data_IF_686210492723
#
_entry.id   IF_686210492723
#
_cell.length_a   1.000
_cell.length_b   1.000
_cell.length_c   1.000
_cell.angle_alpha   90.00
_cell.angle_beta   90.00
_cell.angle_gamma   90.00
#
_symmetry.space_group_name_H-M   'P 1'
#
loop_
_entity.id
_entity.type
_entity.pdbx_description
1 polymer ?
#
# COMPACT_ATOMS: atom_id res chain seq x y z
N UNK A 1 1.14 -5.94 -19.79
CA UNK A 1 1.05 -4.53 -20.05
C UNK A 1 0.62 -3.54 -19.20
N UNK A 2 1.34 -2.83 -19.61
CA UNK A 2 0.77 -1.38 -18.52
C UNK A 2 0.02 -0.45 -18.68
N UNK A 3 -0.23 0.78 -18.71
CA UNK A 3 -1.17 1.87 -19.38
C UNK A 3 -1.02 2.53 -17.57
N UNK A 4 -0.49 3.85 -18.17
CA UNK A 4 -1.06 5.06 -17.09
C UNK A 4 -1.76 6.30 -18.08
N UNK A 5 -3.24 6.72 -17.44
CA UNK A 5 -3.65 7.83 -17.77
C UNK A 5 -3.40 8.96 -17.08
N UNK A 6 -3.19 10.06 -17.55
CA UNK A 6 -2.70 11.36 -16.30
C UNK A 6 -4.14 12.14 -16.69
N UNK A 7 -4.98 12.79 -16.12
CA UNK A 7 -5.37 13.85 -16.06
C UNK A 7 -5.22 14.55 -15.43
N UNK A 8 -5.05 15.93 -15.96
CA UNK A 8 -4.64 17.45 -15.67
C UNK A 8 -5.86 17.80 -15.12
N UNK A 9 -5.10 18.92 -14.11
CA UNK A 9 -6.38 19.41 -13.48
C UNK A 9 -5.54 20.57 -12.64
N UNK A 10 -6.85 22.18 -13.11
CA UNK A 10 -6.22 23.51 -12.40
C UNK A 10 -5.83 23.28 -10.91
N UNK A 11 -4.93 23.81 -10.28
CA UNK A 11 -4.99 23.72 -9.01
C UNK A 11 -6.36 25.18 -8.29
N UNK A 12 -7.51 24.99 -7.61
CA UNK A 12 -8.13 25.99 -7.02
C UNK A 12 -7.67 26.10 -6.25
N UNK A 13 -6.47 26.06 -5.08
CA UNK A 13 -6.04 26.51 -3.98
C UNK A 13 -4.69 27.45 -4.27
N UNK A 14 -4.28 27.68 -5.37
CA UNK A 14 -2.97 28.59 -5.93
C UNK A 14 -1.79 28.09 -5.38
N UNK A 15 -1.66 27.58 -4.92
CA UNK A 15 -0.22 26.67 -4.35
C UNK A 15 0.89 25.67 -5.39
N UNK A 16 1.78 25.59 -5.47
CA UNK A 16 2.48 25.06 -6.27
C UNK A 16 3.37 24.65 -5.00
N UNK A 17 3.47 23.18 -4.98
CA UNK A 17 4.06 22.20 -3.91
C UNK A 17 4.46 20.93 -5.30
N UNK A 18 6.16 20.78 -5.23
CA UNK A 18 6.68 20.04 -6.42
C UNK A 18 6.90 18.21 -5.39
N UNK A 19 5.92 18.49 -4.62
CA UNK A 19 5.57 16.77 -3.90
C UNK A 19 4.40 16.87 -4.37
N UNK A 20 3.23 17.38 -4.45
CA UNK A 20 2.05 17.09 -4.71
C UNK A 20 2.24 17.14 -6.69
N UNK A 21 1.61 15.97 -6.98
CA UNK A 21 1.20 16.05 -8.38
C UNK A 21 0.13 16.59 -8.90
N UNK A 22 0.49 17.64 -10.40
CA UNK A 22 -0.95 18.25 -10.66
C UNK A 22 -1.51 17.31 -11.64
N UNK A 23 -2.09 16.17 -11.30
CA UNK A 23 -2.79 15.58 -12.31
C UNK A 23 -3.07 14.23 -11.17
N UNK A 24 -4.52 13.55 -11.27
CA UNK A 24 -4.67 12.30 -11.29
C UNK A 24 -4.20 11.24 -12.00
N UNK A 25 -3.55 10.04 -11.57
CA UNK A 25 -3.00 9.12 -12.56
C UNK A 25 -4.00 8.25 -12.20
N UNK A 26 -4.55 7.24 -12.89
CA UNK A 26 -5.24 5.86 -13.32
C UNK A 26 -3.97 4.94 -14.64
N UNK A 27 -3.66 4.09 -13.29
CA UNK A 27 -2.74 3.23 -13.79
C UNK A 27 -3.72 1.62 -13.75
N UNK A 28 -3.12 1.07 -14.85
CA UNK A 28 -4.16 -0.42 -15.23
C UNK A 28 -2.94 -1.40 -15.66
N UNK A 29 -3.14 -2.52 -15.18
CA UNK A 29 -1.86 -3.32 -15.28
C UNK A 29 -2.91 -5.01 -15.63
N UNK A 30 -2.28 -5.40 -16.38
CA UNK A 30 -2.48 -7.19 -16.87
C UNK A 30 -1.25 -8.28 -16.16
N UNK A 31 -0.51 -7.74 -15.24
CA UNK A 31 0.70 -8.64 -14.54
C UNK A 31 0.27 -9.08 -13.13
N UNK A 32 -0.41 -8.38 -12.79
CA UNK A 32 -0.64 -8.74 -11.13
C UNK A 32 -2.42 -9.60 -11.06
N UNK A 33 -2.60 -10.49 -10.69
CA UNK A 33 -3.46 -11.47 -10.41
C UNK A 33 -4.01 -11.19 -8.81
N UNK A 34 -5.32 -10.45 -9.00
CA UNK A 34 -6.07 -9.83 -7.82
C UNK A 34 -6.36 -11.04 -7.21
N UNK A 35 -5.87 -11.62 -6.16
CA UNK A 35 -6.79 -12.39 -4.99
C UNK A 35 -6.13 -12.39 -3.93
N UNK A 36 -7.18 -13.03 -3.03
CA UNK A 36 -8.69 -12.97 -2.72
C UNK A 36 -9.51 -11.49 -3.23
N UNK A 37 -10.44 -11.49 -3.51
CA UNK A 37 -11.19 -10.42 -4.24
C UNK A 37 -12.51 -10.26 -3.61
N UNK A 38 -13.24 -8.84 -2.76
CA UNK A 38 -14.23 -8.98 -2.58
C UNK A 38 -15.34 -7.98 -3.22
N UNK A 39 -16.36 -8.07 -3.23
CA UNK A 39 -17.59 -6.78 -3.87
C UNK A 39 -17.48 -6.22 -2.46
N UNK A 40 -17.20 -5.02 -2.42
CA UNK A 40 -17.55 -3.75 -1.73
C UNK A 40 -18.33 -2.56 -2.52
N UNK A 41 -18.82 -1.36 -1.57
CA UNK A 41 -19.76 -0.22 -1.47
C UNK A 41 -18.22 0.54 -1.62
N UNK A 42 -18.11 1.25 -2.43
CA UNK A 42 -17.16 2.26 -2.59
C UNK A 42 -18.10 4.08 -2.53
N UNK A 43 -17.69 4.86 -1.64
CA UNK A 43 -18.14 6.11 -1.55
C UNK A 43 -17.58 6.90 -1.85
N UNK A 44 -17.53 8.46 -2.20
CA UNK A 44 -16.36 9.24 -2.45
C UNK A 44 -16.69 10.66 -1.55
N UNK A 45 -15.80 11.46 -1.01
CA UNK A 45 -15.21 12.68 -0.15
C UNK A 45 -16.72 13.58 -0.88
N UNK A 46 -17.12 13.32 -1.64
CA UNK A 46 -17.88 14.80 -2.02
C UNK A 46 -19.69 14.46 -2.08
N UNK A 47 -19.82 12.84 -2.16
CA UNK A 47 -21.04 12.24 -2.15
C UNK A 47 -21.50 12.35 -0.20
N UNK A 48 -20.36 11.88 0.57
CA UNK A 48 -20.37 11.88 1.47
C UNK A 48 -20.82 13.23 2.41
N UNK A 49 -20.08 14.34 1.99
CA UNK A 49 -20.34 15.78 2.20
C UNK A 49 -21.72 16.47 1.98
N UNK A 50 -22.06 15.64 0.79
CA UNK A 50 -23.72 16.30 0.52
C UNK A 50 -24.59 15.04 1.63
N UNK A 51 -24.30 13.88 1.46
CA UNK A 51 -24.96 12.80 2.52
C UNK A 51 -25.35 13.29 3.65
N UNK A 52 -24.06 14.03 4.52
CA UNK A 52 -24.31 14.69 5.53
C UNK A 52 -25.19 15.91 6.09
N UNK A 53 -25.16 16.64 4.83
CA UNK A 53 -25.92 17.73 4.55
C UNK A 53 -27.56 17.32 4.29
N UNK A 54 -27.76 16.28 3.96
CA UNK A 54 -29.08 16.20 3.15
C UNK A 54 -29.37 16.64 2.46
N UNK A 55 -28.44 16.58 1.39
CA UNK A 55 -28.00 17.10 0.14
C UNK A 55 -28.01 15.98 -1.03
N UNK A 56 -29.05 15.01 -0.85
CA UNK A 56 -28.56 13.50 -1.89
C UNK A 56 -28.65 14.10 -3.17
N UNK A 57 -29.94 14.81 -3.17
CA UNK A 57 -30.06 15.55 -4.78
C UNK A 57 -29.08 16.02 -5.22
N UNK A 58 -27.58 16.43 -4.97
CA UNK A 58 -26.46 16.84 -5.68
C UNK A 58 -26.04 15.38 -5.63
N UNK A 59 -25.97 14.69 -4.72
CA UNK A 59 -24.94 13.18 -4.87
C UNK A 59 -25.65 12.52 -6.20
N UNK A 60 -26.88 12.17 -6.80
CA UNK A 60 -27.71 12.22 -8.00
C UNK A 60 -27.42 12.53 -8.87
N UNK A 61 -27.08 14.22 -9.11
CA UNK A 61 -27.16 14.76 -10.11
C UNK A 61 -25.40 14.81 -10.16
N UNK A 62 -25.03 14.79 -9.71
CA UNK A 62 -23.31 15.00 -10.11
C UNK A 62 -23.11 13.72 -10.54
N UNK A 63 -23.42 12.73 -10.38
CA UNK A 63 -23.06 11.06 -10.14
C UNK A 63 -22.12 10.45 -9.77
N UNK A 64 -22.38 11.34 -8.14
CA UNK A 64 -21.60 10.60 -6.73
C UNK A 64 -22.07 10.23 -5.59
N UNK A 65 -23.09 9.04 -6.40
CA UNK A 65 -23.54 8.15 -5.49
C UNK A 65 -22.52 7.25 -5.62
N UNK A 66 -22.89 6.37 -4.54
CA UNK A 66 -22.13 5.10 -4.25
C UNK A 66 -21.77 3.70 -5.09
N UNK A 67 -20.85 3.21 -5.73
CA UNK A 67 -21.21 2.17 -6.66
C UNK A 67 -20.12 0.59 -5.61
N UNK A 68 -20.98 -0.16 -6.34
CA UNK A 68 -19.80 -1.86 -6.51
C UNK A 68 -18.68 -1.98 -7.09
N UNK A 69 -17.92 -1.95 -6.14
CA UNK A 69 -16.51 -2.80 -6.75
C UNK A 69 -15.76 -3.48 -6.37
N UNK A 70 -15.47 -4.78 -6.90
CA UNK A 70 -14.69 -5.62 -6.41
C UNK A 70 -13.23 -5.55 -6.58
N UNK A 71 -12.69 -5.32 -4.84
CA UNK A 71 -11.30 -4.83 -4.80
C UNK A 71 -10.84 -6.52 -4.10
N UNK A 72 -9.05 -6.50 -4.14
CA UNK A 72 -8.38 -7.15 -3.63
C UNK A 72 -8.76 -6.87 -2.10
N UNK A 73 -8.75 -8.36 -1.47
CA UNK A 73 -8.62 -8.23 -0.04
C UNK A 73 -7.85 -7.64 0.84
N UNK A 74 -7.88 -7.19 2.24
CA UNK A 74 -6.90 -5.98 2.88
C UNK A 74 -5.81 -6.95 3.02
N UNK A 75 -6.07 -8.24 3.75
CA UNK A 75 -4.66 -9.19 3.89
C UNK A 75 -3.64 -9.42 2.51
N UNK A 76 -3.96 -9.21 1.56
CA UNK A 76 -3.41 -9.37 0.02
C UNK A 76 -2.79 -8.07 0.15
N UNK A 77 -3.27 -7.45 0.17
CA UNK A 77 -3.04 -5.27 0.17
C UNK A 77 -1.68 -5.84 1.20
N UNK A 78 -1.41 -6.07 2.24
CA UNK A 78 -0.69 -5.99 3.00
C UNK A 78 0.40 -6.61 2.58
N UNK A 79 -0.33 -7.91 2.39
CA UNK A 79 1.56 -9.17 1.87
C UNK A 79 2.08 -7.96 1.21
N UNK A 80 1.26 -7.75 0.01
CA UNK A 80 1.89 -6.91 -1.36
C UNK A 80 2.44 -5.61 -0.82
N UNK A 81 2.38 -4.95 0.13
CA UNK A 81 2.90 -3.95 0.72
C UNK A 81 4.14 -4.05 1.56
N UNK A 82 4.60 -5.32 2.10
CA UNK A 82 5.55 -6.09 2.94
C UNK A 82 6.56 -6.33 1.48
N UNK A 83 6.29 -7.32 0.54
CA UNK A 83 7.22 -7.24 -0.61
C UNK A 83 7.63 -5.96 -1.58
N UNK A 84 6.67 -5.67 -1.62
CA UNK A 84 6.98 -4.15 -2.07
C UNK A 84 8.29 -3.28 -1.45
N UNK A 85 8.17 -3.03 -0.13
CA UNK A 85 9.11 -2.69 0.26
C UNK A 85 10.61 -3.24 0.04
N UNK A 86 10.79 -4.66 0.62
CA UNK A 86 11.41 -5.75 0.41
C UNK A 86 12.24 -5.17 -0.69
N UNK A 87 11.38 -5.46 -2.02
CA UNK A 87 11.82 -5.40 -3.33
C UNK A 87 12.70 -4.00 -3.94
N UNK A 88 11.90 -2.88 -3.21
CA UNK A 88 12.63 -1.71 -3.35
C UNK A 88 14.02 -1.55 -2.65
N UNK A 89 13.92 -2.00 -1.51
CA UNK A 89 15.17 -2.30 -0.26
C UNK A 89 16.22 -3.16 -1.52
N UNK A 90 15.87 -4.39 -2.01
CA UNK A 90 16.93 -4.99 -3.00
C UNK A 90 17.01 -4.11 -3.95
N UNK A 91 16.24 -3.06 -4.76
CA UNK A 91 16.40 -2.43 -6.33
C UNK A 91 17.44 -0.99 -5.71
N UNK A 92 17.34 -0.82 -4.50
CA UNK A 92 18.14 0.26 -3.83
C UNK A 92 17.34 1.67 -4.16
N UNK A 93 15.59 1.23 -4.44
CA UNK A 93 14.68 2.25 -4.56
C UNK A 93 14.69 2.73 -2.84
N UNK A 94 14.61 4.38 -2.73
CA UNK A 94 14.42 4.95 -1.44
C UNK A 94 13.23 6.17 -1.81
N UNK A 95 13.16 6.73 -2.69
CA UNK A 95 12.33 7.97 -2.92
C UNK A 95 10.84 6.93 -3.36
N UNK A 96 9.69 8.32 -2.75
CA UNK A 96 8.31 7.63 -2.82
C UNK A 96 7.72 6.10 -2.58
N UNK A 97 8.56 5.65 -1.70
CA UNK A 97 8.41 3.96 -1.35
C UNK A 97 8.22 4.06 0.14
N UNK A 98 8.36 4.84 0.80
CA UNK A 98 8.20 4.73 2.21
C UNK A 98 6.41 4.88 2.93
N UNK A 99 5.62 5.54 1.73
CA UNK A 99 4.36 5.64 2.27
C UNK A 99 3.55 4.25 2.55
N UNK A 100 4.51 2.42 1.67
CA UNK A 100 4.40 1.05 2.28
C UNK A 100 4.43 1.26 4.08
N UNK A 101 5.20 2.00 4.44
CA UNK A 101 5.64 1.88 5.92
C UNK A 101 4.29 2.31 6.61
N UNK A 102 3.71 3.56 6.06
CA UNK A 102 2.61 4.08 6.58
C UNK A 102 1.53 3.32 6.65
N UNK A 103 1.16 2.63 5.50
CA UNK A 103 0.17 2.05 5.33
C UNK A 103 0.07 0.44 6.11
N UNK A 104 1.25 -0.15 5.94
CA UNK A 104 1.37 -1.73 6.79
C UNK A 104 1.10 -0.90 8.47
N UNK A 105 1.70 0.14 9.04
CA UNK A 105 1.20 0.79 10.20
C UNK A 105 -0.50 0.97 10.45
N UNK A 106 -1.19 1.32 9.59
CA UNK A 106 -2.45 1.63 9.87
C UNK A 106 -3.42 0.24 9.41
N UNK A 107 -2.82 -0.59 8.67
CA UNK A 107 -3.61 -2.07 8.37
C UNK A 107 -3.46 -3.19 9.16
N UNK A 108 -2.38 -2.96 9.90
CA UNK A 108 -1.84 -3.91 11.20
C UNK A 108 -3.06 -3.91 11.83
N UNK A 109 -3.72 -3.24 12.55
CA UNK A 109 -5.10 -4.02 13.58
C UNK A 109 -6.02 -4.45 12.76
N UNK A 110 -6.09 -4.31 11.63
CA UNK A 110 -7.28 -5.21 10.72
C UNK A 110 -6.78 -6.36 9.95
N UNK A 111 -5.86 -6.61 10.37
CA UNK A 111 -4.77 -7.78 9.57
C UNK A 111 -5.20 -9.08 11.20
N UNK A 112 -5.49 -10.03 10.80
CA UNK A 112 -5.34 -11.50 11.53
C UNK A 112 -4.44 -12.22 11.28
N UNK A 113 -3.48 -12.29 11.72
CA UNK A 113 -2.19 -13.20 11.58
C UNK A 113 -2.50 -14.68 12.16
N UNK A 114 -3.54 -15.50 11.72
CA UNK A 114 -3.64 -17.07 11.84
C UNK A 114 -3.43 -17.51 10.45
N UNK A 115 -3.53 -18.96 10.45
CA UNK A 115 -3.06 -19.73 9.58
C UNK A 115 -3.66 -19.75 8.15
N UNK A 116 -4.86 -18.90 7.75
CA UNK A 116 -5.17 -18.46 6.83
C UNK A 116 -4.40 -17.40 6.39
N UNK A 117 -4.01 -16.49 6.91
CA UNK A 117 -2.93 -15.06 6.94
C UNK A 117 -1.42 -16.42 6.11
N UNK A 118 -1.43 -17.07 6.81
CA UNK A 118 -0.55 -17.71 6.51
C UNK A 118 -0.14 -18.38 5.31
N UNK A 119 -1.16 -19.41 4.90
CA UNK A 119 -1.44 -19.78 3.44
C UNK A 119 -1.60 -18.81 2.72
N UNK A 120 -2.21 -17.38 2.70
CA UNK A 120 -2.25 -16.64 1.35
C UNK A 120 -0.88 -16.11 1.35
N UNK A 121 -0.18 -15.76 2.52
CA UNK A 121 1.22 -15.50 2.67
C UNK A 121 2.31 -16.35 1.47
N UNK A 122 2.08 -17.51 1.67
CA UNK A 122 2.96 -18.43 0.98
C UNK A 122 2.42 -18.66 -0.84
N UNK A 123 1.61 -18.75 -0.87
CA UNK A 123 0.57 -18.66 -2.20
C UNK A 123 0.84 -17.40 -3.26
N UNK A 124 0.78 -15.95 -1.93
CA UNK A 124 0.92 -14.72 -3.04
C UNK A 124 2.94 -14.85 -3.07
N UNK A 125 3.53 -15.20 -2.38
CA UNK A 125 4.97 -15.52 -2.22
C UNK A 125 5.18 -16.24 -3.73
N UNK A 126 4.48 -17.36 -3.70
CA UNK A 126 4.54 -18.06 -4.94
C UNK A 126 4.25 -18.02 -6.06
N UNK A 127 3.17 -16.69 -6.38
CA UNK A 127 2.81 -16.18 -7.32
C UNK A 127 3.79 -14.89 -7.79
N UNK A 128 4.73 -14.63 -7.02
CA UNK A 128 5.50 -13.43 -7.41
C UNK A 128 6.77 -13.68 -7.19
N UNK A 129 7.00 -14.99 -7.10
CA UNK A 129 8.42 -15.61 -7.52
C UNK A 129 8.45 -15.96 -9.05
N UNK A 130 7.51 -16.33 -9.87
CA UNK A 130 7.37 -16.25 -11.06
C UNK A 130 7.67 -15.14 -12.24
N UNK A 131 7.91 -13.82 -11.44
CA UNK A 131 7.62 -12.45 -12.12
C UNK A 131 9.63 -12.04 -11.58
N UNK A 132 10.22 -11.98 -12.61
CA UNK A 132 11.86 -10.70 -12.16
C UNK A 132 11.42 -9.46 -11.94
N UNK A 133 10.48 -9.15 -11.44
CA UNK A 133 10.52 -8.03 -11.21
C UNK A 133 10.06 -7.94 -9.65
N UNK A 134 9.88 -9.17 -9.09
CA UNK A 134 9.49 -9.10 -7.45
C UNK A 134 10.78 -10.60 -6.68
N UNK A 135 12.44 -9.60 -6.83
CA UNK A 135 13.01 -10.01 -6.33
C UNK A 135 13.11 -11.06 -4.61
N UNK A 136 12.33 -10.06 -3.77
CA UNK A 136 12.12 -10.49 -2.23
C UNK A 136 11.64 -11.56 -2.26
N UNK A 137 10.54 -12.06 -3.16
CA UNK A 137 9.93 -13.28 -3.48
C UNK A 137 10.52 -14.49 -3.70
N UNK A 138 11.96 -14.04 -4.62
CA UNK A 138 12.63 -15.55 -4.75
C UNK A 138 13.16 -16.54 -3.56
N UNK A 139 13.47 -17.85 -4.14
CA UNK A 139 13.79 -18.41 -3.39
C UNK A 139 15.24 -18.34 -2.68
N UNK A 140 15.33 -18.93 -1.40
CA UNK A 140 16.43 -18.55 -0.65
C UNK A 140 16.60 -17.10 0.21
N UNK A 141 15.78 -16.08 -0.55
CA UNK A 141 15.60 -14.99 0.22
C UNK A 141 14.74 -14.94 1.26
N UNK A 142 15.37 -14.29 2.19
CA UNK A 142 14.49 -14.19 4.11
C UNK A 142 14.15 -12.92 3.45
N UNK A 143 12.83 -12.67 3.85
CA UNK A 143 12.08 -11.52 4.06
C UNK A 143 12.25 -10.54 5.55
N UNK A 144 11.96 -11.14 6.31
CA UNK A 144 12.52 -10.92 7.60
C UNK A 144 14.07 -10.39 7.94
N UNK A 145 14.88 -10.81 7.75
CA UNK A 145 16.29 -10.27 7.23
C UNK A 145 16.55 -9.53 6.51
N UNK A 146 15.37 -8.96 5.67
CA UNK A 146 15.47 -7.66 4.72
C UNK A 146 14.71 -6.68 5.06
N UNK A 147 13.82 -7.20 6.36
CA UNK A 147 13.26 -6.40 6.95
C UNK A 147 13.96 -5.81 7.99
N UNK A 148 14.78 -6.66 9.01
CA UNK A 148 15.48 -6.22 9.87
C UNK A 148 16.39 -5.18 9.23
N UNK A 149 17.06 -5.64 8.22
CA UNK A 149 17.99 -4.14 7.46
C UNK A 149 18.24 -3.16 7.19
N UNK A 150 16.55 -3.49 6.42
CA UNK A 150 16.33 -1.90 5.94
C UNK A 150 16.16 -1.11 7.23
N UNK A 151 15.13 -1.94 8.85
CA UNK A 151 14.89 -0.63 9.66
C UNK A 151 16.24 -1.02 10.26
N UNK A 152 17.36 -1.45 10.49
CA UNK A 152 18.53 -0.95 11.14
C UNK A 152 19.14 0.13 10.39
N UNK A 153 19.78 0.17 8.98
CA UNK A 153 19.94 1.38 8.39
C UNK A 153 19.60 2.44 7.89
N UNK A 154 18.44 2.13 8.33
CA UNK A 154 17.14 3.54 8.00
C UNK A 154 16.85 4.51 6.66
N UNK A 155 17.21 2.97 5.67
CA UNK A 155 16.79 2.73 4.34
C UNK A 155 15.77 4.15 4.06
N UNK A 156 14.74 4.01 4.56
CA UNK A 156 13.10 4.83 4.46
C UNK A 156 13.47 6.64 5.00
N UNK A 157 14.35 6.45 5.82
CA UNK A 157 14.22 7.34 7.10
C UNK A 157 14.00 8.63 6.55
N UNK A 158 14.38 8.98 5.29
CA UNK A 158 14.87 10.18 5.15
C UNK A 158 13.21 11.02 4.27
N UNK A 159 12.76 9.82 3.15
CA UNK A 159 11.97 9.78 2.31
C UNK A 159 10.59 9.58 3.28
N UNK A 160 10.58 9.02 4.20
CA UNK A 160 9.08 8.99 5.43
C UNK A 160 9.46 9.94 5.70
N UNK A 161 10.43 10.87 6.82
CA UNK A 161 10.07 12.02 7.28
C UNK A 161 9.74 13.49 6.22
N UNK A 162 10.47 13.82 5.05
CA UNK A 162 10.23 14.76 4.14
C UNK A 162 8.80 14.74 3.43
N UNK A 163 8.37 13.25 2.65
CA UNK A 163 7.07 13.03 2.53
C UNK A 163 5.55 12.37 2.98
N UNK A 164 6.31 11.00 3.33
CA UNK A 164 4.71 10.00 3.69
C UNK A 164 4.66 11.13 4.90
N UNK A 165 5.43 11.52 6.21
CA UNK A 165 4.89 11.58 7.49
C UNK A 165 3.80 12.70 7.40
N UNK A 166 3.90 14.09 5.94
CA UNK A 166 3.72 15.36 5.97
C UNK A 166 2.30 15.14 5.19
N UNK A 167 2.27 14.00 4.54
CA UNK A 167 1.05 13.90 3.71
C UNK A 167 0.17 12.23 4.18
N UNK A 168 0.49 11.84 5.57
CA UNK A 168 -0.31 11.20 6.17
C UNK A 168 -1.27 11.82 7.08
N UNK A 169 -2.73 11.65 7.31
CA UNK A 169 -3.85 12.01 7.80
C UNK A 169 -3.38 12.26 9.53
N UNK A 170 -2.18 11.14 10.17
CA UNK A 170 -2.60 10.95 11.56
C UNK A 170 -0.75 11.54 12.00
N UNK A 171 -0.15 11.84 10.86
CA UNK A 171 1.37 12.23 11.17
C UNK A 171 1.77 10.77 12.01
N UNK A 172 1.91 9.86 11.81
CA UNK A 172 2.02 9.15 12.18
C UNK A 172 4.18 8.71 12.39
N UNK A 173 4.64 8.70 13.00
CA UNK A 173 6.49 8.55 13.51
C UNK A 173 6.98 7.38 12.48
N UNK A 174 7.93 7.84 12.05
CA UNK A 174 8.98 6.89 11.30
C UNK A 174 9.07 5.70 12.83
N UNK A 175 9.63 6.27 13.52
CA UNK A 175 10.13 5.50 14.81
C UNK A 175 8.57 3.96 15.24
N UNK A 176 7.26 4.51 14.86
CA UNK A 176 6.49 3.99 15.05
C UNK A 176 6.00 2.99 14.00
N UNK A 177 5.84 3.77 12.81
CA UNK A 177 6.04 2.78 11.79
C UNK A 177 6.99 1.25 11.74
N UNK A 178 7.97 1.90 12.09
CA UNK A 178 9.39 1.36 12.14
C UNK A 178 9.31 -0.10 13.09
N UNK A 179 8.96 0.34 13.95
CA UNK A 179 8.86 -0.59 15.70
C UNK A 179 7.83 -1.43 14.81
N UNK A 180 6.61 -1.05 13.92
CA UNK A 180 5.68 -1.70 13.53
C UNK A 180 6.23 -3.36 12.84
N UNK A 181 7.05 -2.65 11.90
CA UNK A 181 7.91 -3.62 10.37
C UNK A 181 8.96 -4.54 11.70
N UNK A 182 9.70 -4.43 13.16
CA UNK A 182 10.55 -5.09 13.56
C UNK A 182 9.34 -6.03 13.98
N UNK A 183 8.27 -6.06 14.30
CA UNK A 183 7.16 -7.11 15.25
C UNK A 183 6.81 -7.97 13.88
N UNK A 184 6.40 -7.31 12.85
CA UNK A 184 6.30 -8.25 11.79
C UNK A 184 7.29 -9.20 11.30
N UNK A 185 8.50 -8.50 11.74
CA UNK A 185 9.74 -9.73 10.96
C UNK A 185 9.90 -10.57 11.86
N UNK A 186 9.64 -10.69 13.27
CA UNK A 186 9.50 -11.38 14.55
C UNK A 186 8.04 -12.34 14.09
N UNK A 187 7.33 -12.26 13.33
CA UNK A 187 5.90 -13.34 13.28
C UNK A 187 6.84 -14.62 12.23
N UNK A 188 6.37 -15.88 12.96
CA UNK A 188 6.66 -16.92 12.37
C UNK A 188 6.67 -17.39 10.73
N UNK A 189 5.30 -16.53 11.00
CA UNK A 189 4.64 -16.49 9.07
C UNK A 189 5.76 -16.03 8.20
N UNK A 190 6.29 -14.58 8.67
CA UNK A 190 7.54 -14.07 7.91
C UNK A 190 8.85 -14.98 8.11
N UNK A 191 9.38 -15.01 9.49
CA UNK A 191 10.57 -16.03 9.37
C UNK A 191 10.90 -17.10 9.24
N UNK A 192 9.84 -17.64 9.31
CA UNK A 192 9.76 -19.67 8.82
C UNK A 192 9.93 -19.53 7.26
N UNK A 193 11.11 -18.87 6.83
CA UNK A 193 11.54 -19.10 5.39
C UNK A 193 12.83 -19.90 5.48
N UNK A 194 12.46 -21.55 6.34
CA UNK A 194 13.46 -22.68 6.14
C UNK A 194 12.11 -23.58 5.22
N UNK A 195 13.15 -23.74 3.91
CA UNK A 195 12.54 -24.98 3.03
C UNK A 195 13.32 -24.57 2.03
#
# INVERSE_FOLDING_TARGET
>A
DYNAYLFGYDSVMGVEDDRILQNVKLETALGSYAFPTKIVTIDNYIGNYFKERNREDLAVQFSLEDFLMKLQSLERTYIDKIFALCDYYIQGRNKRCSRHLYDIYKLTPRIKFDDDFAKLYVEVRTHRAKMSICPSAQPGINVSDLINEFCDNGFYKEDYRTITYYFSEDMVAYEDAIRQMRKLAELRIISSEKA
#
